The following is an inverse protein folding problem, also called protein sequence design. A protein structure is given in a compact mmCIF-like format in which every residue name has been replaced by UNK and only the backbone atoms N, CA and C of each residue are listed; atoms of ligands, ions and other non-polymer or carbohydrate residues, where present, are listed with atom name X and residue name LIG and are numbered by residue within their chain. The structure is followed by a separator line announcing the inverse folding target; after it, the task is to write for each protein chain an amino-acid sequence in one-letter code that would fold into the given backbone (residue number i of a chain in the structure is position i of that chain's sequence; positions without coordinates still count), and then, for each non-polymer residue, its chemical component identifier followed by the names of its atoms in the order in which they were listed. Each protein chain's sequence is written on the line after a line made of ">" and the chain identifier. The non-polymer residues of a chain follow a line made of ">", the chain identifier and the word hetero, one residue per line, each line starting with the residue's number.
data_IF_055016588271
#
_entry.id   IF_055016588271
#
_cell.length_a   1.000
_cell.length_b   1.000
_cell.length_c   1.000
_cell.angle_alpha   90.00
_cell.angle_beta   90.00
_cell.angle_gamma   90.00
#
_symmetry.space_group_name_H-M   'P 1'
#
loop_
_entity.id
_entity.type
_entity.pdbx_description
1 polymer ?
#
# COMPACT_ATOMS: atom_id res chain seq x y z
N UNK A 1 10.37 47.54 2.58
CA UNK A 1 9.00 47.02 2.53
C UNK A 1 8.66 46.26 1.91
N UNK A 2 7.73 44.29 2.62
CA UNK A 2 7.84 43.54 1.65
C UNK A 2 6.53 43.42 0.97
N UNK A 3 7.54 43.28 -0.50
CA UNK A 3 6.70 42.84 -1.66
C UNK A 3 6.25 41.66 -1.83
N UNK A 4 4.23 41.17 -1.44
CA UNK A 4 4.61 39.70 -2.11
C UNK A 4 3.65 40.13 -3.27
N UNK A 5 4.14 39.34 -4.35
CA UNK A 5 3.33 38.84 -5.68
C UNK A 5 2.44 38.00 -5.24
N UNK A 6 1.33 38.39 -5.48
CA UNK A 6 -0.10 37.48 -5.80
C UNK A 6 -0.32 36.83 -6.94
N UNK A 7 -0.01 35.64 -7.59
CA UNK A 7 -0.88 35.19 -9.02
C UNK A 7 -1.62 34.77 -8.67
N UNK A 8 -2.48 35.64 -9.54
CA UNK A 8 -4.04 35.14 -9.55
C UNK A 8 -4.39 33.93 -10.73
N UNK A 9 -3.85 32.72 -10.47
CA UNK A 9 -4.43 31.88 -11.62
C UNK A 9 -6.03 31.67 -11.77
N UNK A 10 -6.18 32.31 -13.07
CA UNK A 10 -7.82 32.57 -13.33
C UNK A 10 -8.40 31.41 -14.03
N UNK A 11 -9.47 30.22 -13.18
CA UNK A 11 -10.09 29.62 -13.51
C UNK A 11 -11.43 29.60 -14.59
N UNK A 12 -11.30 28.79 -15.62
CA UNK A 12 -12.20 29.22 -16.64
C UNK A 12 -13.38 28.62 -16.70
N UNK A 13 -14.05 29.47 -16.74
CA UNK A 13 -16.10 29.68 -16.87
C UNK A 13 -16.17 29.51 -17.82
N UNK A 14 -17.07 27.85 -17.95
CA UNK A 14 -17.81 26.93 -17.98
C UNK A 14 -18.91 26.26 -17.83
N UNK A 15 -19.81 26.67 -16.63
CA UNK A 15 -21.12 26.17 -16.59
C UNK A 15 -22.35 27.18 -16.91
N UNK A 16 -22.54 27.94 -17.93
CA UNK A 16 -23.83 27.99 -18.18
C UNK A 16 -24.81 27.05 -18.71
N UNK A 17 -25.91 26.88 -18.31
CA UNK A 17 -26.91 27.35 -17.55
C UNK A 17 -27.89 26.45 -16.87
N UNK A 18 -28.65 27.05 -16.44
CA UNK A 18 -30.26 26.76 -16.37
C UNK A 18 -30.75 28.00 -15.66
N UNK A 19 -31.29 29.25 -16.26
CA UNK A 19 -32.12 30.19 -15.53
C UNK A 19 -33.46 29.53 -14.91
N UNK A 20 -33.54 29.82 -14.10
CA UNK A 20 -34.77 29.13 -13.08
C UNK A 20 -35.77 30.51 -13.53
N UNK A 21 -36.43 29.84 -14.76
CA UNK A 21 -37.30 31.20 -15.43
C UNK A 21 -38.92 30.31 -14.61
N UNK A 22 -38.99 29.50 -14.11
CA UNK A 22 -40.43 29.48 -13.15
C UNK A 22 -40.50 29.24 -11.41
N UNK A 23 -41.05 30.25 -10.90
CA UNK A 23 -41.34 29.83 -9.66
C UNK A 23 -42.47 29.43 -9.52
N UNK A 24 -42.99 27.66 -9.28
CA UNK A 24 -43.60 27.10 -8.91
C UNK A 24 -44.47 27.66 -7.64
N UNK A 25 -45.91 27.79 -8.45
CA UNK A 25 -46.77 28.60 -6.90
C UNK A 25 -46.99 27.06 -6.60
N UNK A 26 -46.59 26.53 -5.12
CA UNK A 26 -47.02 25.57 -4.23
C UNK A 26 -46.28 25.42 -2.89
N UNK A 27 -47.43 25.20 -1.92
CA UNK A 27 -46.52 25.69 -1.00
C UNK A 27 -45.33 25.04 -0.10
N UNK A 28 -44.88 26.09 0.92
CA UNK A 28 -43.39 25.94 1.01
C UNK A 28 -43.16 24.89 1.98
N UNK A 29 -43.95 23.85 1.89
CA UNK A 29 -43.73 22.58 2.60
C UNK A 29 -43.18 21.75 1.40
N UNK A 30 -43.22 21.42 0.75
CA UNK A 30 -43.15 20.66 -0.61
C UNK A 30 -41.55 21.05 -1.54
N UNK A 31 -40.87 22.01 -0.92
CA UNK A 31 -39.62 22.66 -1.40
C UNK A 31 -38.62 22.44 -0.15
N UNK A 32 -39.07 22.23 0.85
CA UNK A 32 -37.37 21.45 1.84
C UNK A 32 -37.07 20.06 1.26
N UNK A 33 -37.77 19.49 1.12
CA UNK A 33 -37.29 17.93 0.29
C UNK A 33 -36.63 17.64 -0.96
N UNK A 34 -36.89 18.53 -1.87
CA UNK A 34 -36.09 18.67 -3.14
C UNK A 34 -34.65 19.26 -2.80
N UNK A 35 -34.70 20.05 -2.26
CA UNK A 35 -32.97 20.64 -2.19
C UNK A 35 -32.13 19.99 -1.14
N UNK A 36 -33.04 19.26 0.05
CA UNK A 36 -32.02 18.74 0.63
C UNK A 36 -31.73 17.27 -0.06
N UNK A 37 -32.23 16.67 -1.26
CA UNK A 37 -31.95 15.67 -2.02
C UNK A 37 -30.53 16.42 -2.84
N UNK A 38 -30.31 17.66 -3.23
CA UNK A 38 -29.41 18.28 -4.47
C UNK A 38 -28.40 18.21 -2.96
N UNK A 39 -28.43 19.40 -2.13
CA UNK A 39 -26.81 19.20 -0.93
C UNK A 39 -26.48 17.90 -0.38
N UNK A 40 -27.41 16.77 -0.65
CA UNK A 40 -26.55 15.31 -0.22
C UNK A 40 -25.90 14.81 -1.92
N UNK A 41 -26.43 14.98 -2.62
CA UNK A 41 -25.93 15.03 -4.21
C UNK A 41 -24.67 15.64 -4.01
N UNK A 42 -24.03 17.22 -3.96
CA UNK A 42 -23.05 17.52 -3.88
C UNK A 42 -21.82 17.36 -2.94
N UNK A 43 -21.83 16.64 -2.15
CA UNK A 43 -20.65 16.23 -0.85
C UNK A 43 -20.09 14.93 -1.63
N UNK A 44 -20.32 14.23 -2.68
CA UNK A 44 -19.57 13.15 -2.56
C UNK A 44 -18.92 13.40 -4.23
N UNK A 45 -18.35 14.25 -4.30
CA UNK A 45 -17.49 14.39 -5.73
C UNK A 45 -16.29 15.44 -5.05
N UNK A 46 -16.00 15.28 -4.11
CA UNK A 46 -14.64 16.14 -3.25
C UNK A 46 -13.88 14.70 -3.14
N UNK A 47 -12.82 14.26 -3.92
CA UNK A 47 -12.31 12.97 -3.51
C UNK A 47 -11.66 13.28 -2.27
N UNK A 48 -12.03 12.51 -1.41
CA UNK A 48 -11.16 12.90 0.04
C UNK A 48 -9.52 12.31 -0.46
N UNK A 49 -8.97 12.84 -0.32
CA UNK A 49 -7.39 12.61 -0.49
C UNK A 49 -7.05 12.05 0.84
N UNK A 50 -6.66 10.52 0.26
CA UNK A 50 -6.26 9.74 1.11
C UNK A 50 -5.46 10.44 1.88
N UNK A 51 -6.12 9.97 3.38
CA UNK A 51 -4.60 10.50 4.65
C UNK A 51 -3.50 9.20 4.33
N UNK A 52 -2.39 10.22 4.44
CA UNK A 52 -1.02 9.56 4.22
C UNK A 52 -1.22 8.34 4.99
N UNK A 53 -0.57 6.58 4.55
CA UNK A 53 -0.82 5.78 5.44
C UNK A 53 0.43 6.10 7.26
N UNK A 54 -0.43 5.32 7.79
CA UNK A 54 0.63 5.74 8.77
C UNK A 54 0.74 3.93 9.49
N UNK A 55 -0.13 3.82 11.03
CA UNK A 55 0.65 2.12 11.49
C UNK A 55 0.23 1.72 11.00
N UNK A 56 -1.03 1.43 10.30
CA UNK A 56 -2.69 0.69 9.97
C UNK A 56 -3.07 0.88 8.36
N UNK A 57 -2.97 -0.51 7.92
CA UNK A 57 -3.55 -0.28 6.72
C UNK A 57 -4.39 -1.92 6.54
N UNK A 58 -5.86 -1.94 6.64
CA UNK A 58 -6.41 -3.25 6.36
C UNK A 58 -7.93 -2.83 5.09
N UNK A 59 -7.75 -2.48 4.05
CA UNK A 59 -8.09 -2.13 2.98
C UNK A 59 -8.65 -3.36 1.99
N UNK A 60 -7.78 -4.55 2.46
CA UNK A 60 -8.46 -5.93 1.67
C UNK A 60 -9.35 -6.67 2.51
N UNK A 61 -9.40 -5.97 4.14
CA UNK A 61 -10.23 -6.91 5.24
C UNK A 61 -11.34 -5.69 5.64
N UNK A 62 -11.18 -4.66 5.87
CA UNK A 62 -12.11 -3.73 6.19
C UNK A 62 -12.77 -3.61 5.76
N UNK A 63 -13.58 -3.76 4.56
CA UNK A 63 -15.00 -4.00 3.22
C UNK A 63 -15.22 -2.54 2.64
N UNK A 64 -13.30 -2.10 2.12
CA UNK A 64 -13.28 -1.31 0.91
C UNK A 64 -12.95 -1.79 0.01
N UNK A 65 -13.73 -1.69 -0.73
CA UNK A 65 -13.87 -2.41 -2.33
C UNK A 65 -13.07 -2.74 -2.96
N UNK A 66 -12.85 -3.79 -4.50
CA UNK A 66 -12.30 -3.88 -4.73
C UNK A 66 -10.92 -2.50 -5.83
N UNK A 67 -9.46 -2.91 -5.93
CA UNK A 67 -8.85 -1.84 -6.31
C UNK A 67 -8.44 -2.29 -7.23
N UNK A 68 -7.82 -1.34 -8.38
CA UNK A 68 -7.06 -1.88 -9.00
C UNK A 68 -5.69 -3.09 -9.34
N UNK A 69 -4.78 -2.51 -7.48
CA UNK A 69 -3.60 -2.73 -7.10
C UNK A 69 -3.72 -3.11 -5.50
N UNK A 70 -3.79 -4.45 -5.21
CA UNK A 70 -3.38 -4.79 -4.01
C UNK A 70 -2.06 -4.72 -3.45
N UNK A 71 -1.51 -4.53 -2.68
CA UNK A 71 -0.43 -4.74 -1.67
C UNK A 71 -0.50 -4.86 -0.63
N UNK A 72 0.17 -5.96 -0.64
CA UNK A 72 0.07 -6.85 0.97
C UNK A 72 1.25 -6.23 1.39
N UNK A 73 2.12 -5.96 2.72
CA UNK A 73 3.22 -5.41 3.31
C UNK A 73 3.40 -6.50 4.56
N UNK A 74 4.69 -6.76 4.74
CA UNK A 74 4.98 -6.84 5.94
C UNK A 74 5.90 -6.49 6.70
N UNK A 75 5.98 -5.86 7.74
CA UNK A 75 6.70 -4.57 8.48
C UNK A 75 8.33 -5.01 8.82
N UNK A 76 9.36 -4.67 9.69
CA UNK A 76 9.99 -4.86 9.97
C UNK A 76 10.17 -5.43 11.44
N UNK A 77 10.99 -5.98 11.80
CA UNK A 77 11.13 -6.27 13.66
C UNK A 77 10.62 -4.64 14.45
N UNK A 78 10.13 -5.44 15.62
CA UNK A 78 9.39 -4.03 16.43
C UNK A 78 8.84 -2.97 15.67
N UNK A 79 8.55 -2.69 14.28
CA UNK A 79 7.53 -1.58 14.11
C UNK A 79 5.98 -2.04 14.28
N UNK A 80 5.74 -0.52 14.63
CA UNK A 80 4.49 -0.14 15.30
C UNK A 80 3.18 -0.81 14.31
N UNK A 81 1.79 -1.53 14.48
CA UNK A 81 0.93 -1.43 13.63
C UNK A 81 0.83 -2.38 13.43
N UNK A 82 0.42 -2.41 11.89
CA UNK A 82 1.04 -3.73 10.78
C UNK A 82 1.55 -3.15 9.37
N UNK A 83 2.02 -1.74 9.38
CA UNK A 83 2.16 -1.17 8.41
C UNK A 83 4.29 -0.93 8.73
N UNK A 84 4.21 -0.18 9.94
CA UNK A 84 5.49 0.76 10.49
C UNK A 84 4.80 2.39 10.20
N UNK A 85 5.76 2.75 11.09
CA UNK A 85 5.11 4.34 11.53
C UNK A 85 5.36 4.88 10.66
N UNK A 86 4.56 6.30 10.17
CA UNK A 86 4.57 6.86 9.10
C UNK A 86 5.50 7.46 7.94
N UNK A 87 6.75 7.63 9.37
CA UNK A 87 8.03 7.93 8.70
C UNK A 87 8.85 6.72 8.17
N UNK A 88 8.71 5.77 8.59
CA UNK A 88 9.22 4.19 7.62
C UNK A 88 9.32 4.08 6.59
N UNK A 89 9.66 3.03 6.04
CA UNK A 89 10.08 2.60 4.42
C UNK A 89 8.66 2.40 3.82
N UNK A 90 7.96 1.20 4.27
CA UNK A 90 6.60 0.96 4.14
C UNK A 90 5.52 2.04 3.94
N UNK A 91 5.37 2.73 4.81
CA UNK A 91 4.42 3.81 4.81
C UNK A 91 4.50 4.80 4.02
N UNK A 92 6.39 5.27 3.88
CA UNK A 92 6.46 6.40 2.75
C UNK A 92 6.76 5.83 0.85
N UNK A 93 7.02 4.54 0.78
CA UNK A 93 6.36 3.10 -0.66
C UNK A 93 5.10 2.97 -0.61
N UNK A 94 4.11 3.07 0.01
CA UNK A 94 2.59 3.00 -0.23
C UNK A 94 2.36 4.64 -0.43
N UNK A 95 2.59 5.50 0.21
CA UNK A 95 2.61 6.71 -0.41
C UNK A 95 2.92 7.34 -1.46
N UNK A 96 3.92 6.64 -1.88
CA UNK A 96 4.50 6.80 -3.07
C UNK A 96 3.51 6.21 -4.61
N UNK A 97 3.69 5.03 -4.10
CA UNK A 97 2.70 4.20 -5.10
C UNK A 97 1.60 4.68 -5.20
N UNK A 98 0.26 5.32 -4.31
CA UNK A 98 -0.64 5.93 -4.40
C UNK A 98 -0.77 7.12 -4.93
N UNK A 99 0.72 8.16 -5.06
CA UNK A 99 0.79 8.88 -5.50
C UNK A 99 1.10 8.69 -7.73
N UNK A 100 1.87 7.47 -7.78
CA UNK A 100 2.12 7.41 -8.86
C UNK A 100 0.67 6.84 -9.96
N UNK A 101 0.17 5.97 -8.82
CA UNK A 101 -0.76 5.14 -9.52
C UNK A 101 -2.61 6.02 -9.39
N UNK A 102 -2.66 6.28 -8.16
CA UNK A 102 -3.98 6.55 -8.10
C UNK A 102 -4.34 6.24 -7.16
N UNK A 103 -4.84 7.05 -5.84
CA UNK A 103 -5.05 6.83 -4.42
C UNK A 103 -6.50 5.74 -3.99
N UNK A 104 -7.36 6.33 -5.37
CA UNK A 104 -8.64 5.06 -5.90
C UNK A 104 -7.82 4.18 -6.15
N UNK A 105 -6.93 3.80 -7.09
CA UNK A 105 -6.61 2.32 -7.33
C UNK A 105 -5.69 1.83 -6.46
N UNK A 106 -4.81 2.35 -5.36
CA UNK A 106 -4.38 1.54 -4.27
C UNK A 106 -5.12 1.15 -3.38
N UNK A 107 -5.35 -0.46 -3.00
CA UNK A 107 -5.83 -1.10 -1.46
C UNK A 107 -4.56 -1.54 -1.13
N UNK A 108 -3.65 -1.04 -0.01
CA UNK A 108 -3.22 -1.53 0.90
C UNK A 108 -3.41 -2.27 1.91
N UNK A 109 -2.55 -3.36 2.50
CA UNK A 109 -3.02 -4.69 3.83
C UNK A 109 -2.00 -4.95 4.38
N UNK A 110 -1.91 -4.50 5.31
CA UNK A 110 -0.62 -4.91 6.44
C UNK A 110 -0.77 -6.51 6.78
N UNK A 111 0.37 -7.19 6.87
CA UNK A 111 0.63 -8.14 7.75
C UNK A 111 0.37 -8.25 9.28
N UNK A 112 -0.96 -8.56 9.93
CA UNK A 112 -0.87 -8.97 11.54
C UNK A 112 0.03 -9.76 12.25
N UNK A 113 1.05 -9.75 12.70
CA UNK A 113 1.95 -10.43 12.87
C UNK A 113 2.73 -10.02 14.11
N UNK A 114 3.39 -10.55 14.81
CA UNK A 114 3.85 -9.84 16.52
C UNK A 114 5.22 -9.21 15.97
N UNK A 115 6.07 -9.43 14.89
CA UNK A 115 7.21 -8.62 14.28
C UNK A 115 8.34 -8.71 15.34
N UNK A 116 7.74 -9.45 16.27
CA UNK A 116 9.45 -10.01 17.24
C UNK A 116 10.47 -10.55 17.14
N UNK A 117 12.10 -9.99 18.35
CA UNK A 117 12.87 -10.52 17.82
C UNK A 117 13.10 -11.98 17.61
N UNK A 118 12.54 -12.73 18.63
CA UNK A 118 12.27 -14.11 18.55
C UNK A 118 11.56 -14.81 17.11
N UNK A 119 10.92 -14.10 16.43
CA UNK A 119 10.58 -14.78 15.36
C UNK A 119 11.64 -14.22 14.23
N UNK A 120 11.98 -12.96 14.16
CA UNK A 120 13.47 -12.78 13.41
C UNK A 120 14.82 -13.64 13.61
N UNK A 121 15.17 -13.84 14.84
CA UNK A 121 16.08 -15.05 15.05
C UNK A 121 15.86 -16.52 14.66
N UNK A 122 14.84 -16.68 14.12
CA UNK A 122 14.43 -17.78 13.45
C UNK A 122 15.31 -18.91 13.03
N UNK A 123 16.67 -18.41 12.86
CA UNK A 123 17.74 -19.40 12.45
C UNK A 123 17.87 -20.06 13.84
N UNK A 124 17.60 -19.51 14.91
CA UNK A 124 17.80 -20.58 15.94
C UNK A 124 15.99 -21.37 16.32
N UNK A 125 14.94 -21.31 15.66
CA UNK A 125 13.49 -21.76 16.22
C UNK A 125 12.88 -21.88 15.19
N UNK A 126 12.93 -21.43 13.60
CA UNK A 126 12.16 -21.31 12.48
C UNK A 126 11.41 -19.74 12.16
N UNK A 127 11.37 -19.52 10.73
CA UNK A 127 10.73 -18.05 10.62
C UNK A 127 9.22 -17.86 11.36
N UNK A 128 8.94 -16.94 11.37
CA UNK A 128 7.67 -16.97 12.14
C UNK A 128 6.57 -17.45 11.09
N UNK A 129 6.05 -18.46 10.84
CA UNK A 129 5.27 -19.40 10.11
C UNK A 129 4.19 -19.35 10.17
N UNK A 130 3.36 -18.49 11.43
CA UNK A 130 1.99 -17.80 11.69
C UNK A 130 2.45 -16.91 10.61
N UNK A 131 2.70 -15.35 10.90
CA UNK A 131 2.89 -14.51 10.10
C UNK A 131 3.26 -14.67 8.22
N UNK A 132 4.17 -15.61 7.65
CA UNK A 132 3.68 -16.34 6.67
C UNK A 132 2.65 -16.74 5.87
N UNK A 133 2.25 -17.65 7.04
CA UNK A 133 0.84 -18.29 7.08
C UNK A 133 0.11 -17.22 6.57
N UNK A 134 0.25 -16.12 7.57
CA UNK A 134 -1.15 -14.62 7.68
C UNK A 134 -0.91 -14.23 6.02
N UNK A 135 0.27 -14.39 5.30
CA UNK A 135 0.52 -13.41 4.04
C UNK A 135 0.02 -14.25 3.19
N UNK A 136 0.17 -15.53 2.87
CA UNK A 136 -0.02 -16.16 2.06
C UNK A 136 -1.61 -16.36 1.98
N UNK A 137 -2.47 -16.28 3.23
CA UNK A 137 -3.43 -16.07 2.94
C UNK A 137 -4.34 -14.99 2.98
N UNK A 138 -3.90 -13.74 3.37
CA UNK A 138 -3.98 -12.52 2.65
C UNK A 138 -3.76 -12.51 0.96
N UNK A 139 -2.87 -13.09 0.47
CA UNK A 139 -2.74 -13.11 -1.02
C UNK A 139 -3.47 -14.27 -1.71
N UNK A 140 -3.70 -15.44 -1.10
CA UNK A 140 -5.07 -15.87 -1.71
C UNK A 140 -6.36 -15.39 -1.33
N UNK A 141 -6.65 -14.49 -0.43
CA UNK A 141 -7.97 -13.88 -0.51
C UNK A 141 -7.57 -12.37 -1.11
N UNK A 142 -6.80 -11.80 -1.70
CA UNK A 142 -6.94 -10.92 -2.48
C UNK A 142 -7.30 -11.44 -4.42
N UNK A 143 -6.38 -12.58 -4.59
CA UNK A 143 -6.92 -13.49 -5.89
C UNK A 143 -8.26 -13.73 -5.75
N UNK A 144 -8.91 -14.19 -4.78
CA UNK A 144 -10.29 -14.36 -4.83
C UNK A 144 -11.32 -13.66 -4.73
N UNK A 145 -10.96 -12.72 -3.85
CA UNK A 145 -11.83 -11.44 -3.49
C UNK A 145 -11.98 -10.56 -4.42
N UNK A 146 -10.76 -10.24 -5.21
CA UNK A 146 -11.01 -8.99 -5.99
C UNK A 146 -9.57 -9.57 -7.49
N UNK A 147 -10.30 -10.41 -8.58
CA UNK A 147 -9.77 -11.40 -9.08
C UNK A 147 -9.05 -10.79 -10.66
N UNK A 148 -9.32 -9.56 -10.55
CA UNK A 148 -9.15 -8.23 -11.89
C UNK A 148 -7.71 -7.32 -11.04
N UNK A 149 -7.47 -7.40 -9.41
CA UNK A 149 -6.60 -6.90 -9.23
C UNK A 149 -4.61 -7.30 -9.57
N UNK A 150 -4.34 -6.32 -9.43
CA UNK A 150 -3.01 -6.85 -9.43
C UNK A 150 -2.31 -6.82 -7.86
N UNK A 151 -1.76 -8.00 -7.88
CA UNK A 151 -1.02 -8.19 -6.51
C UNK A 151 -0.04 -7.75 -6.28
N UNK A 152 0.49 -7.14 -5.21
CA UNK A 152 2.05 -6.75 -4.90
C UNK A 152 2.60 -7.52 -3.46
N UNK A 153 3.16 -7.62 -3.54
CA UNK A 153 3.97 -8.38 -2.08
C UNK A 153 4.98 -7.35 -1.81
N UNK A 154 5.51 -7.37 -0.69
CA UNK A 154 6.14 -6.13 0.16
C UNK A 154 6.86 -6.52 1.58
N UNK A 155 8.13 -6.42 1.97
CA UNK A 155 8.49 -6.82 3.16
C UNK A 155 9.91 -5.54 3.31
N UNK A 156 10.15 -5.49 4.64
CA UNK A 156 11.60 -4.70 5.49
C UNK A 156 11.82 -5.97 6.33
N UNK A 157 13.18 -6.30 6.16
CA UNK A 157 13.64 -6.95 7.37
C UNK A 157 13.55 -8.13 7.24
N UNK A 158 12.99 -8.59 8.81
CA UNK A 158 11.75 -9.50 8.77
C UNK A 158 10.49 -10.25 7.91
N UNK A 159 10.44 -8.94 7.97
CA UNK A 159 8.65 -8.64 6.85
C UNK A 159 9.40 -9.53 5.13
N UNK A 160 10.75 -9.17 4.89
CA UNK A 160 11.06 -10.27 3.92
C UNK A 160 11.32 -11.38 3.81
N UNK A 161 11.52 -12.24 5.06
CA UNK A 161 11.86 -13.84 5.42
C UNK A 161 9.88 -14.05 5.15
N UNK A 162 8.96 -13.08 5.37
CA UNK A 162 7.37 -13.16 5.55
C UNK A 162 7.13 -13.37 3.92
N UNK A 163 7.76 -12.35 3.44
CA UNK A 163 7.60 -12.40 1.88
C UNK A 163 8.02 -13.87 1.18
N UNK A 164 9.29 -14.20 1.37
CA UNK A 164 9.96 -16.01 0.74
C UNK A 164 9.22 -16.99 1.38
N UNK A 165 8.51 -16.85 2.45
CA UNK A 165 7.84 -18.18 2.99
C UNK A 165 6.90 -18.18 3.06
N UNK A 166 5.87 -16.84 2.46
CA UNK A 166 4.43 -16.87 2.00
C UNK A 166 4.25 -16.99 0.13
N UNK A 167 5.40 -16.87 0.00
CA UNK A 167 5.41 -17.29 -1.46
C UNK A 167 5.59 -19.02 -1.46
N UNK A 168 6.94 -19.48 -0.92
CA UNK A 168 6.72 -20.76 -0.78
C UNK A 168 5.69 -21.80 -0.59
N UNK A 169 4.84 -21.04 1.13
CA UNK A 169 3.49 -21.66 0.91
C UNK A 169 2.40 -21.68 0.13
N UNK A 170 2.77 -20.92 -0.85
CA UNK A 170 0.93 -20.94 -2.31
C UNK A 170 1.92 -21.46 -3.27
N UNK A 171 3.00 -21.81 -2.83
CA UNK A 171 3.61 -23.28 -4.30
C UNK A 171 3.19 -22.47 -5.46
N UNK A 172 2.38 -23.34 -6.67
CA UNK A 172 2.15 -23.23 -7.89
C UNK A 172 0.49 -22.43 -7.78
N UNK A 173 0.17 -21.86 -7.05
CA UNK A 173 -1.52 -21.24 -7.02
C UNK A 173 -1.63 -20.77 -7.98
N UNK A 174 -2.76 -20.69 -7.69
CA UNK A 174 -3.17 -19.60 -8.85
C UNK A 174 -2.70 -18.03 -8.13
N UNK A 175 -3.14 -18.00 -7.09
CA UNK A 175 -2.45 -16.30 -6.34
C UNK A 175 -1.23 -16.09 -6.22
N UNK A 176 -0.60 -16.82 -6.33
CA UNK A 176 0.95 -16.32 -6.60
C UNK A 176 1.26 -16.17 -7.98
N UNK A 177 0.92 -16.37 -8.69
CA UNK A 177 0.90 -16.38 -10.32
C UNK A 177 -0.12 -14.89 -10.83
N UNK A 178 -0.62 -14.72 -9.73
CA UNK A 178 -1.37 -13.55 -9.98
C UNK A 178 -0.92 -12.51 -9.61
N UNK A 179 0.49 -12.41 -8.66
CA UNK A 179 1.66 -11.41 -8.15
C UNK A 179 2.51 -10.82 -9.60
N UNK A 180 2.16 -9.58 -9.05
CA UNK A 180 2.32 -8.72 -10.62
C UNK A 180 4.15 -7.95 -10.41
N UNK A 181 4.40 -7.67 -9.18
CA UNK A 181 5.51 -7.52 -8.12
C UNK A 181 5.53 -7.62 -6.79
N UNK A 182 7.13 -7.94 -6.42
CA UNK A 182 7.78 -7.85 -5.10
C UNK A 182 8.83 -6.72 -4.67
N UNK A 183 9.17 -6.35 -3.82
CA UNK A 183 10.06 -5.43 -2.98
C UNK A 183 9.82 -5.82 -1.62
N UNK A 184 11.76 -6.32 -1.71
CA UNK A 184 12.19 -6.44 0.03
C UNK A 184 12.93 -5.62 0.13
N UNK A 185 13.09 -5.07 1.04
CA UNK A 185 14.09 -4.10 1.76
C UNK A 185 14.78 -4.66 2.60
N UNK A 186 16.38 -4.69 2.75
CA UNK A 186 17.05 -5.15 3.73
C UNK A 186 16.53 -6.98 4.01
N UNK A 187 16.74 -7.96 3.51
CA UNK A 187 16.28 -8.59 2.96
C UNK A 187 17.41 -10.30 3.22
N UNK A 188 16.51 -10.51 4.36
CA UNK A 188 17.55 -11.79 5.38
C UNK A 188 18.26 -12.32 4.31
N UNK A 189 17.28 -12.51 3.00
CA UNK A 189 17.12 -14.29 2.45
C UNK A 189 17.95 -13.49 0.79
N UNK A 190 18.33 -12.44 1.14
CA UNK A 190 18.93 -12.31 -0.29
C UNK A 190 19.48 -12.77 -0.91
N UNK A 191 19.65 -13.41 -2.26
CA UNK A 191 19.66 -13.82 -3.23
C UNK A 191 19.63 -15.08 -3.68
N UNK A 192 18.07 -15.38 -2.71
CA UNK A 192 17.30 -16.56 -3.23
C UNK A 192 16.05 -15.95 -3.80
N UNK A 193 15.74 -16.76 -4.95
CA UNK A 193 14.24 -16.81 -5.34
C UNK A 193 12.73 -16.40 -4.37
N UNK A 194 11.70 -15.83 -5.00
CA UNK A 194 10.75 -15.48 -4.38
C UNK A 194 10.03 -16.57 -4.55
N UNK A 195 10.03 -17.67 -4.64
CA UNK A 195 8.99 -18.76 -4.78
C UNK A 195 9.15 -19.16 -6.22
N UNK A 196 8.57 -19.05 -6.87
CA UNK A 196 8.23 -19.57 -8.35
C UNK A 196 7.77 -18.09 -9.02
N UNK A 197 8.11 -17.30 -8.77
CA UNK A 197 8.26 -15.67 -9.15
C UNK A 197 8.97 -15.36 -9.94
N UNK A 198 8.35 -14.87 -11.34
CA UNK A 198 9.54 -14.23 -12.19
C UNK A 198 10.90 -13.40 -11.50
N UNK A 199 12.03 -13.44 -11.76
CA UNK A 199 12.82 -12.55 -11.14
C UNK A 199 12.73 -11.03 -11.40
N UNK A 200 12.44 -11.05 -13.12
CA UNK A 200 11.72 -9.54 -13.73
C UNK A 200 10.83 -9.11 -12.67
N UNK A 201 9.69 -9.86 -11.74
CA UNK A 201 8.36 -9.03 -11.13
C UNK A 201 9.59 -8.66 -9.39
N UNK A 202 10.65 -9.65 -9.43
CA UNK A 202 10.97 -9.11 -7.90
C UNK A 202 12.48 -8.28 -7.84
N UNK A 203 12.70 -7.24 -7.21
CA UNK A 203 13.16 -6.24 -6.62
C UNK A 203 13.70 -5.96 -5.02
N UNK A 204 15.16 -6.55 -5.00
CA UNK A 204 15.22 -6.46 -4.03
C UNK A 204 16.23 -5.61 -3.42
N UNK A 205 16.16 -4.85 -2.44
CA UNK A 205 17.24 -3.55 -1.95
C UNK A 205 17.53 -3.86 -0.78
N UNK A 206 19.10 -3.94 -1.12
CA UNK A 206 20.14 -4.21 0.02
C UNK A 206 21.09 -3.02 -0.47
N UNK A 207 21.56 -2.61 1.34
CA UNK A 207 22.12 -1.27 1.20
C UNK A 207 23.85 -1.94 1.11
N UNK A 208 24.76 -1.57 0.88
CA UNK A 208 26.31 -1.80 1.05
C UNK A 208 26.20 -1.75 2.81
N UNK A 209 27.11 -2.84 3.45
CA UNK A 209 27.58 -3.14 4.81
C UNK A 209 26.00 -3.24 5.65
N UNK A 210 24.98 -2.82 5.03
CA UNK A 210 23.68 -3.86 5.89
C UNK A 210 23.88 -5.32 5.94
N UNK A 211 24.41 -5.62 7.32
CA UNK A 211 24.62 -7.35 8.10
C UNK A 211 23.43 -8.44 7.60
N UNK A 212 21.92 -7.56 7.68
CA UNK A 212 21.20 -8.39 7.27
C UNK A 212 21.12 -8.95 6.37
N UNK A 213 21.28 -8.45 5.30
CA UNK A 213 21.32 -9.01 4.06
C UNK A 213 22.70 -9.69 3.60
N UNK A 214 23.60 -9.88 4.48
CA UNK A 214 24.65 -10.88 4.35
C UNK A 214 24.39 -12.51 5.09
N UNK A 215 23.05 -12.21 5.97
CA UNK A 215 22.41 -13.80 6.51
C UNK A 215 23.09 -13.25 8.13
N UNK A 216 23.89 -11.78 8.62
CA UNK A 216 23.31 -11.48 9.96
C UNK A 216 22.39 -11.15 10.79
N UNK A 217 22.77 -11.15 12.27
CA UNK A 217 21.84 -10.53 13.26
C UNK A 217 21.81 -8.99 13.64
N UNK A 218 22.95 -8.53 13.09
CA UNK A 218 23.60 -7.10 13.81
C UNK A 218 22.40 -5.83 12.86
N UNK A 219 21.97 -5.51 13.37
CA UNK A 219 21.07 -3.81 12.96
C UNK A 219 22.38 -2.45 13.04
N UNK A 220 23.04 -2.97 11.87
CA UNK A 220 23.86 -1.89 10.81
C UNK A 220 23.17 -0.33 10.84
N UNK A 221 23.64 0.74 10.83
CA UNK A 221 22.94 2.21 10.27
C UNK A 221 22.37 2.08 8.82
N UNK A 222 23.32 1.24 7.70
CA UNK A 222 22.72 0.65 6.56
C UNK A 222 21.42 0.19 6.28
N UNK A 223 21.21 -0.33 7.42
CA UNK A 223 19.81 -1.26 7.57
C UNK A 223 17.99 -0.29 7.96
N UNK A 224 18.97 0.97 8.82
CA UNK A 224 17.88 1.36 9.22
C UNK A 224 17.66 2.92 8.03
N UNK A 225 17.91 3.01 6.94
CA UNK A 225 18.04 4.09 6.09
C UNK A 225 17.05 4.11 5.03
N UNK A 226 16.17 2.91 4.74
CA UNK A 226 15.80 2.52 3.40
C UNK A 226 14.55 3.25 2.66
N UNK A 227 14.18 4.07 3.85
CA UNK A 227 13.23 5.60 3.54
C UNK A 227 13.56 6.52 2.26
N UNK A 228 15.31 6.24 1.74
CA UNK A 228 15.44 6.59 0.62
C UNK A 228 15.17 6.44 -0.62
N UNK A 229 15.11 4.90 -0.33
CA UNK A 229 14.92 4.25 -1.49
C UNK A 229 13.49 4.06 -1.90
N UNK A 230 12.36 4.37 -0.91
CA UNK A 230 10.87 4.46 -0.53
C UNK A 230 10.01 4.60 -2.21
N UNK A 231 11.04 5.89 -2.85
CA UNK A 231 10.76 6.06 -4.48
C UNK A 231 10.57 5.08 -5.22
N UNK A 232 11.92 5.11 -5.36
CA UNK A 232 12.70 4.08 -6.75
C UNK A 232 11.99 2.35 -6.47
N UNK A 233 11.53 2.12 -5.09
CA UNK A 233 11.04 0.84 -5.15
C UNK A 233 9.16 1.19 -5.55
N UNK A 234 8.78 2.41 -5.28
CA UNK A 234 7.70 2.64 -5.75
C UNK A 234 7.52 3.04 -7.32
N UNK A 235 8.80 3.02 -8.16
CA UNK A 235 8.64 3.59 -9.31
C UNK A 235 8.77 2.48 -9.85
N UNK A 236 9.88 1.44 -9.46
CA UNK A 236 9.32 -0.20 -10.03
C UNK A 236 7.89 -1.07 -9.76
N UNK A 237 7.10 -0.63 -8.73
CA UNK A 237 5.86 -1.30 -8.72
C UNK A 237 5.04 -0.91 -9.55
N UNK A 238 4.71 0.78 -9.78
CA UNK A 238 4.03 1.51 -10.72
C UNK A 238 4.56 0.61 -12.24
N UNK A 239 5.53 0.30 -12.52
CA UNK A 239 5.88 -0.04 -13.81
C UNK A 239 5.36 -1.41 -14.04
N UNK A 240 5.17 -2.40 -13.08
CA UNK A 240 4.43 -3.12 -13.24
C UNK A 240 2.67 -3.24 -12.93
N UNK A 241 2.52 -2.72 -12.55
CA UNK A 241 1.42 -2.75 -12.16
C UNK A 241 0.14 -1.32 -13.11
N UNK A 242 0.77 -0.37 -13.21
CA UNK A 242 0.32 0.84 -14.23
C UNK A 242 -0.17 0.22 -15.59
#
# INVERSE_FOLDING_TARGET
>A
MKASLLLTASLPASVLAAPITAIPSGPVSTWTTHIRSLLNSISSSLATRAAPYATTANELTDGTACRDVTLIYARGTTQNGNIGAAGDVGPLMMNNVSALIGADKLAVQGVDYDADVVGFLGNLVGVDDEGAQTMADLVSRASTQCPATKIVMSGYSQGGQLVHAAADKLGDSAALKQVAAVVIFGDPDNGDPVGTIAADKVQVICHDGDNICAGGVLILPPHLNYQIDAKAAADFIASKVA
#
